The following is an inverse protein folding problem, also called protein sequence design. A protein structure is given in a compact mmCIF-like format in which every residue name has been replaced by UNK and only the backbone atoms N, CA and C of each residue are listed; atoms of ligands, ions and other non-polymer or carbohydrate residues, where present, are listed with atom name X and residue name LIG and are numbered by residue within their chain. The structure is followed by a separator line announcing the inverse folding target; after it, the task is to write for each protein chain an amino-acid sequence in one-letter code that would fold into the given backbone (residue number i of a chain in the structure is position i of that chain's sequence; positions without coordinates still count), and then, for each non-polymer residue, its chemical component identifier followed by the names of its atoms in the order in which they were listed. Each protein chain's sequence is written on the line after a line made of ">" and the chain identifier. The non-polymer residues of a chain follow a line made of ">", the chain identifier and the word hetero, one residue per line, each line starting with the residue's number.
data_IF_428794430194
#
_entry.id   IF_428794430194
#
_cell.length_a   1.000
_cell.length_b   1.000
_cell.length_c   1.000
_cell.angle_alpha   90.00
_cell.angle_beta   90.00
_cell.angle_gamma   90.00
#
_symmetry.space_group_name_H-M   'P 1'
#
loop_
_entity.id
_entity.type
_entity.pdbx_description
1 polymer ?
#
# COMPACT_ATOMS: atom_id res chain seq x y z
N UNK A 1 -5.75 -13.39 -26.03
CA UNK A 1 -5.65 -13.16 -24.68
C UNK A 1 -6.49 -11.96 -24.76
N UNK A 2 -7.47 -12.10 -23.49
CA UNK A 2 -8.35 -10.55 -23.39
C UNK A 2 -7.62 -9.56 -22.90
N UNK A 3 -7.57 -8.47 -23.34
CA UNK A 3 -6.99 -6.89 -23.15
C UNK A 3 -8.23 -5.98 -23.47
N UNK A 4 -8.45 -5.31 -22.13
CA UNK A 4 -9.11 -4.09 -21.98
C UNK A 4 -8.71 -2.86 -21.37
N UNK A 5 -8.50 -1.79 -22.39
CA UNK A 5 -8.44 -0.83 -21.49
C UNK A 5 -9.32 0.34 -22.07
N UNK A 6 -9.75 1.37 -21.27
CA UNK A 6 -10.84 2.15 -21.56
C UNK A 6 -10.28 3.83 -21.54
N UNK A 7 -9.00 3.85 -21.23
CA UNK A 7 -8.64 5.38 -21.29
C UNK A 7 -9.19 5.59 -19.70
N UNK A 8 -10.11 5.53 -18.77
CA UNK A 8 -10.33 5.49 -17.76
C UNK A 8 -9.71 5.22 -16.44
N UNK A 9 -8.22 5.42 -15.94
CA UNK A 9 -7.64 4.91 -14.87
C UNK A 9 -7.99 5.33 -13.85
N UNK A 10 -8.30 4.80 -12.74
CA UNK A 10 -9.24 4.91 -12.11
C UNK A 10 -8.64 4.57 -10.68
N UNK A 11 -8.71 4.75 -9.29
CA UNK A 11 -8.70 3.96 -8.15
C UNK A 11 -9.51 3.70 -7.31
N UNK A 12 -10.77 3.48 -7.70
CA UNK A 12 -12.39 3.46 -7.21
C UNK A 12 -12.73 2.53 -7.78
N UNK A 13 -13.02 1.86 -9.02
CA UNK A 13 -13.06 0.36 -9.52
C UNK A 13 -12.44 -0.29 -9.87
N UNK A 14 -12.67 -1.45 -10.20
CA UNK A 14 -11.78 -2.66 -10.41
C UNK A 14 -10.81 -2.22 -12.00
N UNK A 15 -12.14 -1.87 -12.97
CA UNK A 15 -11.70 -2.04 -14.54
C UNK A 15 -10.72 -0.69 -14.44
N UNK A 16 -10.92 0.61 -13.73
CA UNK A 16 -9.82 1.60 -13.56
C UNK A 16 -8.59 1.52 -12.92
N UNK A 17 -8.81 0.50 -11.96
CA UNK A 17 -7.31 -0.37 -11.43
C UNK A 17 -6.54 -1.20 -12.35
N UNK A 18 -7.13 -1.30 -13.28
CA UNK A 18 -6.68 -2.46 -14.45
C UNK A 18 -6.09 -1.08 -15.05
N UNK A 19 -6.81 -0.72 -15.40
CA UNK A 19 -6.45 0.42 -16.51
C UNK A 19 -5.10 1.79 -15.87
N UNK A 20 -5.17 1.82 -14.48
CA UNK A 20 -3.97 2.51 -14.11
C UNK A 20 -2.81 1.69 -13.92
N UNK A 21 -2.99 0.56 -13.91
CA UNK A 21 -1.72 -0.45 -13.69
C UNK A 21 -1.39 -0.64 -15.18
N UNK A 22 -2.58 -0.50 -16.15
CA UNK A 22 -1.77 -0.15 -17.79
C UNK A 22 -1.11 0.87 -17.83
N UNK A 23 -1.44 2.19 -17.52
CA UNK A 23 -0.75 2.92 -18.05
C UNK A 23 0.47 3.26 -17.34
N UNK A 24 0.87 2.71 -16.46
CA UNK A 24 1.81 2.60 -15.22
C UNK A 24 2.67 1.75 -16.32
N UNK A 25 2.58 0.55 -16.55
CA UNK A 25 3.39 0.01 -17.83
C UNK A 25 3.80 0.09 -19.38
N UNK A 26 2.80 1.93 -19.38
CA UNK A 26 2.67 1.55 -20.65
C UNK A 26 1.82 0.49 -21.73
N UNK A 27 1.38 -0.25 -21.18
CA UNK A 27 0.33 -1.52 -21.85
C UNK A 27 -0.75 -0.95 -22.62
N UNK A 28 -0.70 0.06 -23.44
CA UNK A 28 -1.88 0.51 -24.05
C UNK A 28 -2.57 0.03 -25.14
N UNK A 29 -2.16 -0.79 -25.75
CA UNK A 29 -2.04 -1.70 -27.11
C UNK A 29 -2.42 -2.66 -27.28
N UNK A 30 -3.43 -3.79 -27.55
CA UNK A 30 -3.93 -4.95 -27.59
C UNK A 30 -3.11 -5.83 -28.77
N UNK A 31 -2.44 -5.40 -29.19
CA UNK A 31 -1.40 -5.92 -30.55
C UNK A 31 -0.02 -6.16 -29.51
N UNK A 32 0.16 -5.07 -28.87
CA UNK A 32 1.30 -5.37 -27.78
C UNK A 32 1.24 -5.35 -26.64
N UNK A 33 0.30 -6.21 -26.21
CA UNK A 33 -0.17 -5.92 -24.66
C UNK A 33 1.04 -7.37 -24.21
N UNK A 34 1.24 -6.39 -22.99
CA UNK A 34 2.35 -6.89 -22.15
C UNK A 34 1.73 -8.21 -21.37
N UNK A 35 0.46 -7.66 -20.82
CA UNK A 35 0.04 -8.96 -20.11
C UNK A 35 -1.42 -8.91 -20.19
N UNK A 36 -2.22 -10.10 -19.90
CA UNK A 36 -3.34 -10.69 -20.22
C UNK A 36 -4.23 -9.46 -18.80
N UNK A 37 -5.85 -9.31 -18.67
CA UNK A 37 -6.55 -8.62 -17.86
C UNK A 37 -6.78 -9.21 -16.60
N UNK A 38 -6.34 -11.07 -17.10
CA UNK A 38 -6.60 -12.09 -15.94
C UNK A 38 -5.52 -11.87 -14.91
N UNK A 39 -4.47 -11.29 -16.11
CA UNK A 39 -2.59 -11.26 -14.58
C UNK A 39 -2.26 -10.16 -14.22
N UNK A 40 -3.13 -8.91 -14.40
CA UNK A 40 -3.28 -7.82 -14.54
C UNK A 40 -4.26 -8.32 -12.67
N UNK A 41 -5.25 -8.30 -13.16
CA UNK A 41 -6.28 -8.15 -11.83
C UNK A 41 -5.93 -9.28 -10.75
N UNK A 42 -4.59 -10.56 -11.06
CA UNK A 42 -3.99 -11.72 -9.86
C UNK A 42 -2.71 -10.77 -9.10
N UNK A 43 -1.95 -9.68 -10.07
CA UNK A 43 -1.46 -8.43 -9.58
C UNK A 43 -1.89 -7.61 -8.45
N UNK A 44 -3.06 -7.16 -8.47
CA UNK A 44 -4.64 -6.35 -8.25
C UNK A 44 -4.60 -7.12 -6.88
N UNK A 45 -5.54 -7.98 -6.89
CA UNK A 45 -5.78 -8.59 -6.12
C UNK A 45 -4.78 -9.34 -4.74
N UNK A 46 -3.40 -9.90 -5.36
CA UNK A 46 -2.41 -10.27 -4.29
C UNK A 46 -2.23 -8.90 -3.52
N UNK A 47 -2.24 -8.15 -4.27
CA UNK A 47 -1.52 -6.98 -3.45
C UNK A 47 -2.51 -5.96 -2.77
N UNK A 48 -4.32 -6.33 -2.18
CA UNK A 48 -5.20 -5.60 -1.56
C UNK A 48 -5.34 -4.87 -2.51
N UNK A 49 -5.42 -4.47 -3.96
CA UNK A 49 -6.11 -3.48 -4.73
C UNK A 49 -5.09 -2.48 -4.98
N UNK A 50 -3.76 -2.52 -4.24
CA UNK A 50 -2.83 -1.71 -4.77
C UNK A 50 -2.46 -1.38 -5.67
N UNK A 51 -2.01 -0.45 -6.92
CA UNK A 51 -2.45 0.10 -7.80
C UNK A 51 -0.61 -0.07 -8.22
N UNK A 52 0.22 0.84 -7.14
CA UNK A 52 1.64 0.83 -7.31
C UNK A 52 2.19 -0.48 -7.13
N UNK A 53 1.57 -0.98 -6.20
CA UNK A 53 2.60 -2.69 -6.07
C UNK A 53 2.04 -3.45 -6.77
N UNK A 54 0.97 -3.33 -7.36
CA UNK A 54 0.23 -3.96 -8.21
C UNK A 54 1.46 -4.03 -9.86
N UNK A 55 1.64 -2.95 -9.92
CA UNK A 55 2.08 -2.74 -10.95
C UNK A 55 3.93 -2.56 -11.11
N UNK A 56 4.68 -2.72 -9.79
CA UNK A 56 5.94 -2.63 -9.75
C UNK A 56 6.57 -4.58 -9.53
N UNK A 57 5.15 -5.40 -9.13
CA UNK A 57 5.05 -6.66 -9.46
C UNK A 57 4.85 -7.24 -10.92
N UNK A 58 4.24 -6.35 -11.22
CA UNK A 58 4.07 -6.63 -12.73
C UNK A 58 6.37 -6.65 -13.38
N UNK A 59 6.00 -5.22 -13.54
CA UNK A 59 7.66 -4.72 -13.98
C UNK A 59 8.21 -5.44 -13.55
N UNK A 60 8.19 -5.88 -12.74
CA UNK A 60 9.17 -7.36 -11.80
C UNK A 60 9.06 -8.28 -12.94
N UNK A 61 7.84 -9.42 -13.28
CA UNK A 61 7.64 -10.13 -14.02
C UNK A 61 8.26 -10.17 -15.21
N UNK A 62 7.89 -8.66 -16.18
CA UNK A 62 8.92 -8.19 -17.11
C UNK A 62 10.13 -8.45 -17.26
N UNK A 63 10.77 -7.65 -16.02
CA UNK A 63 12.64 -8.04 -15.89
C UNK A 63 12.86 -9.51 -15.60
N UNK A 64 12.20 -10.26 -15.08
CA UNK A 64 12.68 -11.31 -15.67
C UNK A 64 12.30 -12.33 -17.09
N UNK A 65 11.71 -12.03 -17.59
CA UNK A 65 11.29 -12.45 -18.93
C UNK A 65 11.99 -11.62 -19.92
N UNK A 66 12.91 -10.55 -19.60
CA UNK A 66 13.65 -9.63 -20.35
C UNK A 66 14.89 -10.34 -20.14
N UNK A 67 15.51 -10.57 -18.89
CA UNK A 67 16.39 -11.23 -18.60
C UNK A 67 16.96 -12.66 -19.08
N UNK A 68 16.09 -13.14 -19.53
CA UNK A 68 16.12 -14.84 -20.01
C UNK A 68 16.08 -14.37 -21.74
N UNK A 69 15.56 -13.10 -22.26
CA UNK A 69 16.21 -13.46 -23.63
C UNK A 69 17.13 -12.12 -24.12
N UNK A 70 18.25 -13.17 -24.16
CA UNK A 70 19.68 -13.24 -25.09
C UNK A 70 21.02 -12.48 -25.30
N UNK A 71 21.87 -13.17 -24.72
CA UNK A 71 22.59 -13.01 -26.05
C UNK A 71 22.58 -13.89 -27.49
N UNK A 72 21.86 -12.82 -28.44
CA UNK A 72 21.83 -13.42 -29.51
C UNK A 72 23.13 -13.02 -30.33
N UNK A 73 24.19 -13.53 -30.52
CA UNK A 73 25.53 -12.84 -31.02
C UNK A 73 26.37 -11.84 -30.83
N UNK A 74 27.23 -11.26 -30.72
CA UNK A 74 27.73 -10.38 -30.15
C UNK A 74 27.35 -8.73 -29.78
N UNK A 75 25.56 -8.94 -29.87
CA UNK A 75 25.05 -7.54 -29.28
C UNK A 75 24.50 -8.07 -27.68
N UNK A 76 25.12 -7.63 -26.28
CA UNK A 76 24.60 -7.68 -25.78
C UNK A 76 22.88 -6.44 -25.66
N UNK A 77 21.94 -6.98 -25.85
CA UNK A 77 20.98 -6.10 -25.18
C UNK A 77 20.73 -6.53 -23.49
N UNK A 78 21.45 -5.68 -23.37
CA UNK A 78 21.45 -5.77 -21.84
C UNK A 78 20.49 -4.80 -21.06
N UNK A 79 19.98 -3.88 -21.22
CA UNK A 79 19.68 -2.87 -20.87
C UNK A 79 17.89 -3.14 -20.57
N UNK A 80 17.32 -4.20 -21.04
CA UNK A 80 15.31 -3.58 -21.35
C UNK A 80 15.48 -4.28 -19.55
N UNK A 81 16.26 -5.29 -19.39
CA UNK A 81 15.84 -6.14 -17.74
C UNK A 81 15.71 -5.20 -16.66
N UNK A 82 17.18 -3.98 -16.73
CA UNK A 82 17.39 -3.42 -15.71
C UNK A 82 16.44 -2.37 -15.35
N UNK A 83 15.91 -1.46 -16.74
CA UNK A 83 14.96 -0.32 -16.43
C UNK A 83 13.73 -0.77 -16.10
N UNK A 84 12.72 -2.17 -16.24
CA UNK A 84 12.16 -2.86 -16.01
C UNK A 84 12.30 -2.98 -13.95
N UNK A 85 13.61 -3.15 -13.30
CA UNK A 85 13.61 -3.55 -12.27
C UNK A 85 13.87 -1.82 -11.40
N UNK A 86 14.01 -1.06 -11.93
CA UNK A 86 14.22 0.18 -11.87
C UNK A 86 13.09 0.79 -11.64
N UNK A 87 12.11 0.89 -12.68
CA UNK A 87 10.85 0.68 -12.03
C UNK A 87 10.26 0.22 -11.35
N UNK A 88 10.22 -0.87 -11.49
CA UNK A 88 9.55 -1.51 -10.07
C UNK A 88 9.96 -1.19 -8.88
N UNK A 89 11.12 -0.94 -8.39
CA UNK A 89 11.66 -0.35 -7.24
C UNK A 89 11.04 1.31 -6.75
N UNK A 90 10.61 2.14 -8.42
CA UNK A 90 10.49 3.04 -7.97
C UNK A 90 8.66 2.94 -7.63
N UNK A 91 8.12 2.32 -8.21
CA UNK A 91 6.50 1.69 -7.91
C UNK A 91 6.64 1.51 -6.50
N UNK A 92 7.37 0.52 -5.87
CA UNK A 92 6.93 0.28 -4.41
C UNK A 92 7.44 1.95 -3.51
N UNK A 93 8.19 2.80 -3.71
CA UNK A 93 8.80 3.26 -3.01
C UNK A 93 7.58 4.82 -3.39
N UNK A 94 7.10 4.53 -4.69
CA UNK A 94 5.47 5.53 -4.45
C UNK A 94 4.78 4.82 -3.31
N UNK A 95 4.02 3.22 -3.59
CA UNK A 95 3.68 2.85 -2.90
C UNK A 95 3.42 2.77 -1.45
N UNK A 96 4.66 2.91 -0.50
CA UNK A 96 5.01 3.12 0.54
C UNK A 96 5.28 4.60 1.14
N UNK A 97 5.23 5.40 -0.03
CA UNK A 97 4.76 6.84 0.48
C UNK A 97 3.55 7.27 0.99
N UNK A 98 2.44 6.37 0.36
CA UNK A 98 0.81 6.33 0.61
C UNK A 98 0.35 5.71 1.34
N UNK A 99 1.18 4.72 1.76
CA UNK A 99 0.77 4.05 3.53
C UNK A 99 1.41 5.43 4.30
N UNK A 100 0.38 5.45 4.91
CA UNK A 100 -0.30 6.46 6.06
C UNK A 100 0.90 6.26 6.98
N UNK A 101 1.96 6.27 7.09
CA UNK A 101 2.60 5.98 8.54
C UNK A 101 1.96 6.39 9.45
N UNK A 102 1.16 5.48 10.39
CA UNK A 102 0.78 5.87 11.40
C UNK A 102 1.87 5.90 12.06
N UNK A 103 2.73 6.87 12.56
CA UNK A 103 3.67 6.79 13.52
C UNK A 103 2.87 6.96 14.67
N UNK A 104 2.91 5.46 15.32
CA UNK A 104 1.81 4.96 16.47
C UNK A 104 0.62 5.51 17.29
N UNK A 105 -0.24 6.09 16.11
CA UNK A 105 -1.46 6.23 16.53
C UNK A 105 -2.43 5.05 15.73
N UNK A 106 -3.41 4.86 16.72
CA UNK A 106 -4.29 4.05 16.41
C UNK A 106 -5.30 4.96 15.56
N UNK A 107 -6.13 4.59 14.25
CA UNK A 107 -6.99 4.79 13.85
C UNK A 107 -8.26 5.37 14.80
N UNK A 108 -8.89 6.14 14.68
CA UNK A 108 -10.27 6.70 15.39
C UNK A 108 -11.44 5.22 15.30
N UNK A 109 -11.28 4.75 14.50
CA UNK A 109 -12.54 3.62 14.27
C UNK A 109 -11.70 2.12 15.30
N UNK A 110 -10.53 2.11 15.25
CA UNK A 110 -9.65 1.21 15.46
C UNK A 110 -9.50 1.41 17.38
N UNK A 111 -9.28 2.69 17.85
CA UNK A 111 -9.22 2.76 19.03
C UNK A 111 -11.42 2.41 19.50
N UNK A 112 -12.25 3.28 18.91
CA UNK A 112 -13.24 2.35 19.15
C UNK A 112 -13.50 1.56 19.41
N UNK A 113 -12.81 0.40 18.40
CA UNK A 113 -13.02 -1.08 18.20
C UNK A 113 -12.83 -1.68 19.85
N UNK A 114 -11.28 -0.99 19.98
CA UNK A 114 -10.65 -1.46 20.81
C UNK A 114 -11.22 -0.71 22.77
N UNK A 115 -11.83 0.01 22.28
CA UNK A 115 -12.59 0.41 24.03
C UNK A 115 -14.14 -0.24 24.07
N UNK A 116 -14.24 -0.84 22.73
CA UNK A 116 -15.74 -1.59 22.86
C UNK A 116 -15.49 -2.79 23.24
N UNK A 117 -14.44 -3.35 22.99
CA UNK A 117 -13.46 -4.74 23.38
C UNK A 117 -13.43 -5.34 24.85
N UNK A 118 -14.57 -5.73 25.04
CA UNK A 118 -14.65 -6.20 26.90
C UNK A 118 -13.64 -6.68 27.87
N UNK A 119 -13.59 -7.97 26.24
CA UNK A 119 -12.45 -9.32 26.50
C UNK A 119 -11.00 -8.72 26.41
N UNK A 120 -10.39 -8.07 26.28
CA UNK A 120 -9.39 -7.28 26.19
C UNK A 120 -8.56 -6.65 27.47
N UNK A 121 -7.83 -7.57 27.42
CA UNK A 121 -6.93 -7.64 29.04
C UNK A 121 -6.21 -5.99 28.81
N UNK A 122 -6.63 -5.36 29.80
CA UNK A 122 -6.23 -3.80 29.52
C UNK A 122 -4.51 -4.08 29.95
N UNK A 123 -3.96 -3.10 29.11
CA UNK A 123 -2.44 -2.96 28.69
C UNK A 123 -1.39 -2.34 30.03
N UNK A 124 -1.12 -3.21 30.97
CA UNK A 124 -0.43 -2.69 31.99
C UNK A 124 0.05 -1.52 32.73
N UNK A 125 0.32 -0.63 31.19
CA UNK A 125 0.54 0.48 31.40
C UNK A 125 -0.44 1.48 31.04
N UNK A 126 -1.05 2.34 31.80
CA UNK A 126 -1.97 2.53 32.00
C UNK A 126 -1.60 3.99 32.51
N UNK A 127 -2.05 5.81 31.92
CA UNK A 127 -1.94 6.80 32.42
C UNK A 127 -1.42 6.80 33.94
N UNK A 128 -2.13 6.33 35.38
CA UNK A 128 -2.10 6.44 36.05
C UNK A 128 -0.45 5.76 36.53
N UNK A 129 -0.06 4.79 36.21
CA UNK A 129 1.19 4.32 36.05
C UNK A 129 2.19 4.78 36.69
N UNK A 130 2.57 6.53 35.82
CA UNK A 130 3.48 7.36 35.89
C UNK A 130 2.76 8.24 36.99
N UNK A 131 1.82 8.64 37.91
CA UNK A 131 1.54 9.60 38.45
C UNK A 131 2.80 9.05 39.97
N UNK A 132 3.29 10.17 40.30
CA UNK A 132 4.09 10.05 41.20
C UNK A 132 3.28 9.89 42.43
N UNK A 133 3.24 8.56 43.13
CA UNK A 133 2.40 8.16 44.51
C UNK A 133 2.47 9.30 45.89
N UNK A 134 3.44 10.14 45.26
CA UNK A 134 4.02 11.09 46.55
C UNK A 134 3.31 12.75 46.42
N UNK A 135 2.62 12.77 45.33
CA UNK A 135 1.63 13.97 45.20
C UNK A 135 0.19 13.58 45.69
N UNK A 136 0.30 13.90 47.21
CA UNK A 136 -1.37 13.51 46.94
C UNK A 136 -2.55 14.66 46.67
N UNK A 137 -3.57 14.30 45.73
CA UNK A 137 -4.60 14.54 45.18
C UNK A 137 -5.31 15.48 45.83
N UNK A 138 -4.44 16.65 45.68
CA UNK A 138 -5.42 18.01 46.39
C UNK A 138 -6.57 18.17 45.31
N UNK A 139 -8.10 17.66 46.33
CA UNK A 139 -8.55 17.89 46.26
C UNK A 139 -9.06 19.33 46.23
N UNK A 140 -9.00 20.28 44.81
CA UNK A 140 -9.85 21.43 45.50
C UNK A 140 -11.43 21.68 46.13
N UNK A 141 -11.44 21.29 46.92
CA UNK A 141 -13.15 21.72 47.57
C UNK A 141 -13.41 23.12 47.19
N UNK A 142 -14.32 23.06 46.29
CA UNK A 142 -14.96 23.92 46.02
C UNK A 142 -16.08 24.03 47.30
N UNK A 143 -15.81 24.37 48.10
CA UNK A 143 -16.93 25.26 49.33
C UNK A 143 -17.63 26.60 48.80
N UNK A 144 -18.78 25.98 48.12
CA UNK A 144 -19.98 27.40 47.83
C UNK A 144 -20.28 27.48 49.16
N UNK A 145 -19.51 28.28 50.32
CA UNK A 145 -20.24 28.88 51.24
C UNK A 145 -21.81 29.88 51.01
N UNK A 146 -22.66 28.85 51.37
CA UNK A 146 -23.84 29.54 51.43
C UNK A 146 -24.32 30.50 52.48
N UNK A 147 -24.67 31.71 52.66
CA UNK A 147 -24.79 32.96 53.69
C UNK A 147 -26.04 33.52 52.89
#
# INVERSE_FOLDING_TARGET
>A
MAFTYSGAPSTGTSNGRRDAVRLLLKDLTSGTALYADAEISFFLTHHGNNVWRAAASAAQGLSARTAESKSVGDLAISGFGKSWRELAIEYNLHADRHVVSYAGGLSISDKDRQEDDTDRVQPAFTRTLFRNPLVPNVATGNTTGST
#
